data_IF_857984563636
#
_entry.id   IF_857984563636
#
_cell.length_a   1.000
_cell.length_b   1.000
_cell.length_c   1.000
_cell.angle_alpha   90.00
_cell.angle_beta   90.00
_cell.angle_gamma   90.00
#
_symmetry.space_group_name_H-M   'P 1'
#
loop_
_entity.id
_entity.type
_entity.pdbx_description
1 polymer ?
#
# COMPACT_ATOMS: atom_id res chain seq x y z
N UNK A 1 27.51 -9.24 4.96
CA UNK A 1 27.07 -9.62 6.45
C UNK A 1 25.99 -10.65 5.93
N UNK A 2 25.15 -11.48 6.87
CA UNK A 2 24.30 -12.48 6.75
C UNK A 2 23.37 -11.50 6.68
N UNK A 3 22.23 -12.31 5.86
CA UNK A 3 20.63 -11.39 6.32
C UNK A 3 20.05 -11.63 7.01
N UNK A 4 20.16 -10.23 7.87
CA UNK A 4 19.39 -10.24 9.79
C UNK A 4 18.15 -11.20 9.41
N UNK A 5 17.48 -10.82 8.96
CA UNK A 5 16.01 -11.53 8.85
C UNK A 5 15.38 -12.01 7.63
N UNK A 6 15.26 -13.08 6.83
CA UNK A 6 14.39 -13.07 5.70
C UNK A 6 13.12 -12.00 5.23
N UNK A 7 13.48 -11.70 4.00
CA UNK A 7 12.68 -10.67 3.49
C UNK A 7 10.78 -11.12 3.25
N UNK A 8 10.21 -10.42 3.82
CA UNK A 8 8.92 -11.84 3.95
C UNK A 8 8.04 -10.37 3.25
N UNK A 9 7.71 -9.89 1.91
CA UNK A 9 7.24 -8.53 1.55
C UNK A 9 6.12 -9.02 0.66
N UNK A 10 5.00 -8.22 0.62
CA UNK A 10 4.18 -7.66 -0.02
C UNK A 10 3.54 -6.65 -0.64
N UNK A 11 3.19 -6.73 -2.12
CA UNK A 11 3.74 -5.49 -2.91
C UNK A 11 1.56 -4.98 -2.56
N UNK A 12 1.60 -3.81 -2.89
CA UNK A 12 0.64 -3.43 -2.35
C UNK A 12 0.08 -2.06 -3.87
N UNK A 13 -0.32 -2.49 -4.91
CA UNK A 13 -0.08 -2.15 -5.91
C UNK A 13 -1.98 -0.89 -6.20
N UNK A 14 -1.61 0.08 -6.33
CA UNK A 14 -2.82 1.20 -6.25
C UNK A 14 -3.27 1.63 -8.18
N UNK A 15 -2.46 1.19 -8.48
CA UNK A 15 -2.96 1.24 -10.41
C UNK A 15 -4.14 0.82 -10.62
N UNK A 16 -5.43 1.18 -11.21
CA UNK A 16 -6.61 0.56 -11.25
C UNK A 16 -7.37 0.02 -10.35
N UNK A 17 -6.81 0.36 -8.88
CA UNK A 17 -7.73 -0.24 -7.37
C UNK A 17 -7.40 -1.37 -7.57
N UNK A 18 -6.16 -2.34 -8.05
CA UNK A 18 -6.06 -3.47 -8.00
C UNK A 18 -5.79 -4.57 -6.32
N UNK A 19 -5.30 -2.95 -5.72
CA UNK A 19 -5.16 -4.01 -4.38
C UNK A 19 -5.35 -3.12 -3.30
N UNK A 20 -5.65 -1.62 -3.61
CA UNK A 20 -6.08 -0.85 -2.69
C UNK A 20 -6.38 0.65 -3.55
N UNK A 21 -7.09 1.29 -3.56
CA UNK A 21 -8.27 1.23 -2.04
C UNK A 21 -9.56 0.32 -3.21
N UNK A 22 -10.38 -0.22 -2.56
CA UNK A 22 -10.85 -0.76 -2.83
C UNK A 22 -11.96 -0.31 -3.97
N UNK A 23 -12.12 1.13 -4.24
CA UNK A 23 -12.93 2.39 -5.19
C UNK A 23 -12.00 3.32 -4.59
N UNK A 24 -12.39 4.02 -6.13
CA UNK A 24 -12.07 5.12 -5.90
C UNK A 24 -12.93 6.56 -5.37
N UNK A 25 -13.73 6.20 -5.13
CA UNK A 25 -15.17 6.91 -4.01
C UNK A 25 -14.86 7.00 -2.85
N UNK A 26 -14.07 5.95 -2.40
CA UNK A 26 -13.86 5.70 -0.83
C UNK A 26 -13.15 7.05 -0.07
N UNK A 27 -13.98 7.57 1.00
CA UNK A 27 -13.47 8.70 1.85
C UNK A 27 -11.99 8.32 2.54
N UNK A 28 -11.61 9.46 2.72
CA UNK A 28 -9.90 8.86 3.16
C UNK A 28 -9.72 8.11 4.56
N UNK A 29 -11.11 8.04 5.54
CA UNK A 29 -11.98 7.25 6.59
C UNK A 29 -11.56 5.94 6.11
N UNK A 30 -12.26 5.62 5.10
CA UNK A 30 -12.59 3.98 4.96
C UNK A 30 -11.14 3.58 4.18
N UNK A 31 -10.44 4.62 3.35
CA UNK A 31 -9.56 4.28 2.68
C UNK A 31 -8.31 4.07 3.66
N UNK A 32 -8.22 4.48 4.44
CA UNK A 32 -7.03 4.17 5.96
C UNK A 32 -7.30 2.60 6.71
N UNK A 33 -8.65 2.96 6.87
CA UNK A 33 -9.28 1.49 7.39
C UNK A 33 -9.46 0.47 6.67
N UNK A 34 -9.26 0.82 5.34
CA UNK A 34 -8.93 -0.62 4.70
C UNK A 34 -7.38 -0.61 4.61
N UNK A 35 -6.47 0.25 4.57
CA UNK A 35 -5.43 -0.46 4.17
C UNK A 35 -4.68 -0.49 5.51
N UNK A 36 -5.25 -0.24 6.73
CA UNK A 36 -5.06 -1.16 8.18
C UNK A 36 -5.50 -2.92 8.21
N UNK A 37 -6.37 -2.91 7.56
CA UNK A 37 -6.93 -4.02 7.44
C UNK A 37 -6.33 -5.22 6.85
N UNK A 38 -5.58 -4.45 5.58
CA UNK A 38 -5.01 -5.13 4.50
C UNK A 38 -3.10 -5.27 5.50
N UNK A 39 -2.47 -4.10 5.98
CA UNK A 39 -1.40 -4.33 6.68
C UNK A 39 -1.59 -5.63 8.43
N UNK A 40 -2.59 -5.14 9.36
CA UNK A 40 -2.78 -6.27 9.91
C UNK A 40 -3.40 -7.72 9.96
N UNK A 41 -3.66 -7.90 8.35
CA UNK A 41 -3.62 -9.29 7.93
C UNK A 41 -2.11 -10.03 7.51
N UNK A 42 -1.40 -9.22 6.92
CA UNK A 42 -0.12 -9.15 6.32
C UNK A 42 0.52 -9.69 7.47
N UNK A 43 0.48 -9.14 8.54
CA UNK A 43 0.93 -9.35 10.24
C UNK A 43 0.50 -10.27 10.98
N UNK A 44 -0.87 -11.31 10.08
CA UNK A 44 -1.24 -11.99 11.00
C UNK A 44 -0.89 -13.28 10.18
N UNK A 45 0.14 -12.90 9.23
CA UNK A 45 0.63 -13.67 7.71
C UNK A 45 2.21 -13.52 7.80
N UNK A 46 2.92 -13.46 9.32
CA UNK A 46 4.10 -13.25 9.25
C UNK A 46 5.06 -12.22 8.32
N UNK A 47 4.27 -11.59 7.64
CA UNK A 47 5.37 -10.77 6.83
C UNK A 47 5.92 -9.57 7.73
N UNK A 48 7.22 -9.15 6.92
CA UNK A 48 7.60 -8.21 7.62
C UNK A 48 7.79 -6.81 7.27
N UNK A 49 7.04 -6.85 5.66
CA UNK A 49 7.75 -5.79 4.91
C UNK A 49 6.25 -5.33 3.80
N UNK A 50 6.18 -3.92 3.57
CA UNK A 50 5.21 -4.14 2.35
C UNK A 50 5.43 -3.36 1.27
N UNK A 51 5.49 -3.22 0.21
CA UNK A 51 5.88 -2.54 -0.78
C UNK A 51 4.92 -1.61 -1.52
N UNK A 52 4.55 -0.52 -1.15
CA UNK A 52 2.93 0.25 -1.73
C UNK A 52 3.42 1.08 -2.57
N UNK A 53 2.54 0.98 -3.85
CA UNK A 53 2.96 1.80 -4.91
C UNK A 53 2.08 3.48 -4.95
N UNK A 54 3.34 4.22 -3.94
CA UNK A 54 3.18 5.68 -4.07
C UNK A 54 2.47 6.22 -5.89
N UNK A 55 2.91 5.93 -6.11
CA UNK A 55 2.60 6.55 -8.19
C UNK A 55 2.46 5.33 -9.18
N UNK A 56 1.17 4.95 -9.39
CA UNK A 56 1.01 4.46 -10.27
C UNK A 56 0.78 4.99 -11.77
N UNK A 57 0.32 5.93 -12.01
CA UNK A 57 0.39 6.49 -13.14
C UNK A 57 0.18 7.96 -13.32
N UNK A 58 1.35 9.04 -13.05
CA UNK A 58 1.60 10.21 -13.47
C UNK A 58 0.42 11.02 -12.40
N UNK A 59 0.54 10.22 -11.20
CA UNK A 59 -0.50 10.99 -9.86
C UNK A 59 0.05 10.29 -8.91
N UNK A 60 -0.21 10.68 -7.73
CA UNK A 60 0.55 10.84 -6.51
C UNK A 60 -0.21 10.61 -5.03
N UNK A 61 0.23 9.73 -4.07
CA UNK A 61 -0.38 9.44 -2.84
C UNK A 61 0.28 9.79 -1.65
N UNK A 62 0.75 11.52 -2.38
CA UNK A 62 1.58 12.72 -1.35
C UNK A 62 1.12 13.76 -2.14
N UNK A 63 1.00 15.04 -1.08
CA UNK A 63 1.33 16.08 -1.69
C UNK A 63 2.30 16.32 -2.57
N UNK A 64 2.19 16.98 -3.90
CA UNK A 64 3.61 17.13 -4.41
C UNK A 64 2.92 18.39 -5.20
N UNK A 65 4.10 19.43 -5.87
CA UNK A 65 4.03 20.50 -6.46
C UNK A 65 4.37 20.06 -7.59
N UNK A 66 4.86 18.88 -8.26
CA UNK A 66 5.32 18.53 -9.30
C UNK A 66 3.65 17.88 -10.68
N UNK A 67 3.50 17.24 -9.73
CA UNK A 67 2.71 15.87 -10.31
C UNK A 67 0.80 16.32 -9.49
N UNK A 68 -0.05 15.94 -9.92
CA UNK A 68 -1.71 15.96 -9.39
C UNK A 68 -1.93 14.96 -8.37
#
# INVERSE_FOLDING_TARGET
QPIKEEFRATWIATVSNIDWPSTRTATPTQQQSELLNILNTLQKLTMNAVVFQIRPVGDTFYASSLEP
#
